data_IF_796016579254
#
_entry.id   IF_796016579254
#
_cell.length_a   1.000
_cell.length_b   1.000
_cell.length_c   1.000
_cell.angle_alpha   90.00
_cell.angle_beta   90.00
_cell.angle_gamma   90.00
#
_symmetry.space_group_name_H-M   'P 1'
#
loop_
_entity.id
_entity.type
_entity.pdbx_description
1 polymer ?
#
# COMPACT_ATOMS: atom_id res chain seq x y z
N UNK A 1 -1.17 -22.46 23.23
CA UNK A 1 -2.64 -22.06 22.42
C UNK A 1 -2.10 -20.23 22.75
N UNK A 2 -1.46 -20.99 20.78
CA UNK A 2 -0.40 -20.00 20.36
C UNK A 2 -1.22 -19.18 18.72
N UNK A 3 -1.85 -17.90 19.15
CA UNK A 3 -2.71 -16.91 18.35
C UNK A 3 -1.73 -15.89 17.12
N UNK A 4 -0.71 -16.35 16.41
CA UNK A 4 -0.18 -15.55 15.19
C UNK A 4 -0.28 -15.54 13.76
N UNK A 5 -1.81 -16.07 12.87
CA UNK A 5 -1.76 -16.05 11.41
C UNK A 5 -2.48 -15.78 11.14
N UNK A 6 -3.34 -14.95 11.87
CA UNK A 6 -5.08 -14.47 11.16
C UNK A 6 -4.56 -12.86 10.93
N UNK A 7 -3.39 -12.25 11.13
CA UNK A 7 -3.36 -10.70 11.35
C UNK A 7 -2.74 -10.42 10.05
N UNK A 8 -1.76 -11.52 9.03
CA UNK A 8 -1.10 -11.43 8.12
C UNK A 8 -1.92 -11.25 6.59
N UNK A 9 -3.77 -11.40 6.75
CA UNK A 9 -4.43 -11.14 5.62
C UNK A 9 -5.72 -9.78 5.43
N UNK A 10 -5.34 -9.18 6.40
CA UNK A 10 -6.55 -8.21 7.31
C UNK A 10 -6.16 -6.75 6.97
N UNK A 11 -5.87 -6.02 5.74
CA UNK A 11 -5.62 -4.50 5.61
C UNK A 11 -4.13 -4.39 6.38
N UNK A 12 -3.90 -3.64 5.26
CA UNK A 12 -2.44 -2.81 6.19
C UNK A 12 -2.67 -1.62 7.14
N UNK A 13 -2.00 -1.74 8.24
CA UNK A 13 -2.78 -0.66 9.33
C UNK A 13 -2.45 0.14 8.79
N UNK A 14 -2.71 0.91 7.44
CA UNK A 14 -2.85 2.13 6.79
C UNK A 14 -4.15 1.87 5.76
N UNK A 15 -4.70 2.99 6.37
CA UNK A 15 -6.02 3.14 4.97
C UNK A 15 -5.24 2.81 3.44
N UNK A 16 -5.75 2.46 2.48
CA UNK A 16 -5.56 2.63 0.67
C UNK A 16 -5.96 3.67 0.64
N UNK A 17 -5.88 5.34 1.10
CA UNK A 17 -5.89 6.43 0.66
C UNK A 17 -4.75 6.92 1.76
N UNK A 18 -4.19 6.71 2.48
CA UNK A 18 -2.87 6.68 2.97
C UNK A 18 -1.83 6.55 2.13
N UNK A 19 -2.04 5.16 1.17
CA UNK A 19 -1.15 4.19 0.44
C UNK A 19 -1.09 4.75 -0.47
N UNK A 20 -1.96 5.03 -1.08
CA UNK A 20 -2.13 5.90 -2.32
C UNK A 20 -1.66 7.48 -2.64
N UNK A 21 -1.91 7.95 -1.12
CA UNK A 21 -0.94 9.51 -1.16
C UNK A 21 0.74 9.19 -1.04
N UNK A 22 0.77 8.25 -0.75
CA UNK A 22 2.57 8.07 -0.54
C UNK A 22 3.13 7.27 -1.73
N UNK A 23 2.58 6.33 -2.47
CA UNK A 23 3.19 5.88 -3.71
C UNK A 23 3.09 7.52 -4.95
N UNK A 24 1.93 8.50 -4.63
CA UNK A 24 2.46 9.53 -5.27
C UNK A 24 3.18 10.46 -4.67
N UNK A 25 3.35 10.97 -3.61
CA UNK A 25 4.28 12.09 -3.25
C UNK A 25 5.76 11.12 -3.34
N UNK A 26 5.99 9.85 -3.56
CA UNK A 26 7.50 9.45 -3.54
C UNK A 26 7.77 9.21 -5.02
N UNK A 27 6.35 10.02 -5.97
CA UNK A 27 6.98 10.21 -7.67
C UNK A 27 7.10 11.56 -7.79
N UNK A 28 8.77 11.43 -8.75
CA UNK A 28 9.03 12.80 -9.04
C UNK A 28 8.32 13.79 -9.63
N UNK A 29 7.55 13.28 -10.41
CA UNK A 29 6.22 14.40 -11.15
C UNK A 29 4.96 14.78 -10.26
N UNK A 30 5.05 13.81 -8.88
CA UNK A 30 3.63 14.07 -7.90
C UNK A 30 2.49 13.17 -8.78
N UNK A 31 2.55 12.52 -9.28
CA UNK A 31 1.63 11.67 -10.24
C UNK A 31 2.21 10.46 -10.26
N UNK A 32 0.92 9.16 -10.19
CA UNK A 32 1.64 7.98 -11.13
C UNK A 32 -0.04 7.37 -11.35
N UNK A 33 -0.15 6.62 -12.91
CA UNK A 33 -0.91 6.08 -13.15
C UNK A 33 -1.25 4.58 -11.88
N UNK A 34 -2.66 4.37 -12.39
CA UNK A 34 -3.21 3.16 -11.76
C UNK A 34 -2.16 2.16 -11.74
N UNK A 35 -1.64 1.29 -12.70
CA UNK A 35 -0.61 0.46 -12.75
C UNK A 35 0.48 0.68 -12.41
N UNK A 36 1.54 1.62 -12.06
CA UNK A 36 2.16 1.93 -11.10
C UNK A 36 1.98 2.17 -9.71
N UNK A 37 1.12 2.35 -9.25
CA UNK A 37 0.30 2.37 -8.05
C UNK A 37 0.10 0.78 -7.21
N UNK A 38 -0.39 -0.27 -8.34
CA UNK A 38 -0.07 -1.71 -8.11
C UNK A 38 0.76 -2.17 -7.87
N UNK A 39 1.99 -1.61 -8.85
CA UNK A 39 3.28 -2.34 -8.26
C UNK A 39 4.01 -1.47 -8.15
N UNK A 40 3.87 -0.17 -7.16
CA UNK A 40 4.18 0.11 -5.95
C UNK A 40 3.83 -0.57 -5.17
N UNK A 41 2.77 -1.05 -4.53
CA UNK A 41 2.19 -2.24 -3.89
C UNK A 41 2.71 -3.81 -3.41
N UNK A 42 3.65 -4.28 -4.77
CA UNK A 42 3.97 -5.25 -4.81
C UNK A 42 5.56 -5.10 -4.38
N UNK A 43 6.08 -4.52 -5.29
CA UNK A 43 7.53 -4.41 -4.39
C UNK A 43 7.90 -4.32 -3.22
#
# INVERSE_FOLDING_TARGET
>A
STFPEFLHNMRPPFTYATLIRWAILEAPEKQRTLNEIYHWFTR
#
